data_IF_177714744394
#
_entry.id   IF_177714744394
#
_cell.length_a   1.000
_cell.length_b   1.000
_cell.length_c   1.000
_cell.angle_alpha   90.00
_cell.angle_beta   90.00
_cell.angle_gamma   90.00
#
_symmetry.space_group_name_H-M   'P 1'
#
loop_
_entity.id
_entity.type
_entity.pdbx_description
1 polymer ?
#
# COMPACT_ATOMS: atom_id res chain seq x y z
N UNK A 1 23.65 -8.81 13.88
CA UNK A 1 22.73 -8.01 14.01
C UNK A 1 21.89 -6.69 14.41
N UNK A 2 22.02 -5.97 14.04
CA UNK A 2 20.91 -4.60 14.81
C UNK A 2 19.94 -5.40 15.28
N UNK A 3 19.34 -4.44 16.25
CA UNK A 3 18.15 -4.90 17.21
C UNK A 3 17.43 -4.04 16.80
N UNK A 4 17.36 -3.03 15.88
CA UNK A 4 16.63 -2.19 15.82
C UNK A 4 16.61 -1.36 14.37
N UNK A 5 15.78 -0.67 13.80
CA UNK A 5 15.54 -0.47 12.11
C UNK A 5 14.76 1.09 12.31
N UNK A 6 15.83 1.82 11.42
CA UNK A 6 14.44 3.39 11.44
C UNK A 6 14.00 3.14 10.07
N UNK A 7 12.43 3.29 9.90
CA UNK A 7 12.36 3.19 8.32
C UNK A 7 12.91 4.71 7.91
N UNK A 8 13.06 4.18 7.04
CA UNK A 8 13.86 5.50 6.42
C UNK A 8 14.07 4.79 5.05
N UNK A 9 14.04 6.05 4.07
CA UNK A 9 14.19 5.22 2.30
C UNK A 9 15.77 5.93 2.30
N UNK A 10 16.08 6.75 2.46
CA UNK A 10 17.52 7.41 2.32
C UNK A 10 18.26 6.53 1.99
N UNK A 11 18.99 6.45 0.17
CA UNK A 11 19.79 5.50 0.30
C UNK A 11 19.45 3.70 -0.15
N UNK A 12 18.05 3.45 -0.33
CA UNK A 12 17.72 2.33 -0.56
C UNK A 12 16.60 2.56 -2.08
N UNK A 13 17.13 1.98 -2.61
CA UNK A 13 16.73 1.78 -4.28
C UNK A 13 14.93 1.18 -4.65
N UNK A 14 13.92 1.75 -4.55
CA UNK A 14 12.71 1.55 -4.63
C UNK A 14 12.50 0.34 -5.98
N UNK A 15 11.84 -1.06 -5.51
CA UNK A 15 11.27 -1.67 -6.53
C UNK A 15 10.25 -0.64 -7.22
N UNK A 16 10.12 -0.68 -8.63
CA UNK A 16 8.97 -0.38 -9.54
C UNK A 16 7.79 -1.25 -9.51
N UNK A 17 6.86 -0.80 -9.89
CA UNK A 17 5.72 -1.85 -10.19
C UNK A 17 4.67 -0.61 -10.43
N UNK A 18 3.63 -1.49 -10.76
CA UNK A 18 2.15 -1.59 -11.48
C UNK A 18 0.57 -2.07 -10.77
N UNK A 19 -0.29 -1.52 -10.80
CA UNK A 19 -1.36 -3.14 -10.82
C UNK A 19 -1.35 -3.60 -11.94
N UNK A 20 -1.43 -5.25 -11.49
CA UNK A 20 -2.00 -6.00 -12.77
C UNK A 20 -2.80 -5.68 -14.20
N UNK A 21 -2.32 -5.92 -14.94
CA UNK A 21 -3.44 -5.14 -16.42
C UNK A 21 -4.65 -5.57 -16.54
N UNK A 22 -4.83 -7.12 -16.02
CA UNK A 22 -6.74 -7.41 -15.66
C UNK A 22 -7.09 -6.65 -14.11
N UNK A 23 -6.58 -6.06 -13.70
CA UNK A 23 -6.83 -5.36 -12.24
C UNK A 23 -7.02 -4.04 -12.50
N UNK A 24 -6.22 -3.16 -13.52
CA UNK A 24 -6.35 -1.90 -14.28
C UNK A 24 -7.44 -1.53 -14.43
N UNK A 25 -8.27 -0.20 -13.66
CA UNK A 25 -9.38 -0.18 -13.95
C UNK A 25 -9.34 1.81 -14.94
N UNK A 26 -8.06 2.29 -14.20
CA UNK A 26 -8.02 3.29 -15.11
C UNK A 26 -7.06 4.67 -14.90
N UNK A 27 -6.30 5.36 -15.40
CA UNK A 27 -5.03 5.60 -15.55
C UNK A 27 -3.85 4.71 -15.70
N UNK A 28 -2.52 5.28 -15.34
CA UNK A 28 -1.38 4.43 -15.10
C UNK A 28 -0.56 4.52 -14.29
N UNK A 29 -1.05 3.99 -13.06
CA UNK A 29 -0.20 4.40 -11.83
C UNK A 29 0.66 3.41 -11.61
N UNK A 30 1.67 3.99 -11.17
CA UNK A 30 3.20 3.72 -10.81
C UNK A 30 3.82 3.67 -9.60
N UNK A 31 4.15 2.17 -8.86
CA UNK A 31 4.60 1.89 -7.45
C UNK A 31 6.02 2.28 -7.25
N UNK A 32 5.92 3.02 -5.93
CA UNK A 32 7.49 3.22 -5.33
C UNK A 32 7.40 2.08 -4.62
N UNK A 33 7.90 0.73 -3.99
CA UNK A 33 8.26 -0.14 -3.16
C UNK A 33 9.49 -0.09 -2.68
N UNK A 34 9.67 0.17 -1.18
CA UNK A 34 10.47 -0.08 -0.33
C UNK A 34 10.50 -0.82 0.79
N UNK A 35 10.99 -2.30 0.65
CA UNK A 35 11.05 -3.22 1.77
C UNK A 35 12.05 -2.94 2.57
N UNK A 36 11.50 -2.52 3.65
CA UNK A 36 13.13 -1.94 4.50
C UNK A 36 13.32 -2.99 5.68
N UNK A 37 12.23 -3.97 6.20
CA UNK A 37 12.74 -5.40 7.24
C UNK A 37 11.48 -6.20 6.07
N UNK A 38 12.21 -7.37 6.39
CA UNK A 38 11.78 -9.00 6.27
C UNK A 38 12.16 -9.96 7.19
N UNK A 39 11.06 -10.45 8.26
CA UNK A 39 11.20 -10.86 9.63
C UNK A 39 10.53 -12.02 9.22
N UNK A 40 11.39 -13.69 9.37
CA UNK A 40 10.58 -14.86 10.04
C UNK A 40 9.54 -15.02 9.63
N UNK A 41 8.72 -15.89 9.48
CA UNK A 41 7.29 -15.93 9.91
C UNK A 41 6.41 -15.31 8.62
N UNK A 42 7.05 -14.81 7.52
CA UNK A 42 6.62 -13.41 6.34
C UNK A 42 5.79 -12.42 6.92
N UNK A 43 6.26 -12.01 7.81
CA UNK A 43 6.57 -10.58 8.19
C UNK A 43 7.41 -9.20 7.46
N UNK A 44 6.79 -8.66 6.85
CA UNK A 44 7.11 -7.05 6.25
C UNK A 44 6.45 -5.96 6.67
N UNK A 45 7.87 -5.27 6.33
CA UNK A 45 7.72 -3.50 6.87
C UNK A 45 8.25 -2.66 6.16
N UNK A 46 7.83 -1.69 5.45
CA UNK A 46 8.39 -0.60 4.11
C UNK A 46 7.47 0.53 4.40
N UNK A 47 7.84 1.17 3.05
CA UNK A 47 7.14 2.31 2.40
C UNK A 47 6.80 2.04 1.37
N UNK A 48 5.66 2.42 0.45
CA UNK A 48 5.00 2.29 -0.86
C UNK A 48 4.18 3.67 -0.91
N UNK A 49 4.48 3.74 -2.02
CA UNK A 49 4.20 5.06 -3.04
C UNK A 49 3.15 4.75 -4.11
N UNK A 50 1.97 5.19 -4.83
CA UNK A 50 1.52 5.26 -5.78
C UNK A 50 1.65 6.66 -6.36
N UNK A 51 1.38 6.64 -7.83
CA UNK A 51 1.00 8.15 -8.82
C UNK A 51 -0.65 7.57 -9.33
N UNK A 52 -1.24 8.39 -9.68
CA UNK A 52 -2.99 8.62 -9.52
C UNK A 52 -3.21 7.24 -10.43
N UNK A 53 -4.52 6.95 -10.61
CA UNK A 53 -5.04 6.11 -10.88
C UNK A 53 -6.15 5.13 -10.01
N UNK A 54 -6.78 4.19 -10.94
CA UNK A 54 -7.95 2.81 -10.20
C UNK A 54 -7.68 1.56 -10.84
N UNK A 55 -7.58 0.93 -9.55
CA UNK A 55 -7.46 -0.34 -9.65
C UNK A 55 -8.28 -1.84 -8.70
N UNK A 56 -8.20 -2.64 -9.12
CA UNK A 56 -9.07 -3.98 -8.29
C UNK A 56 -8.09 -4.31 -7.34
N UNK A 57 -8.37 -4.23 -5.93
CA UNK A 57 -7.78 -4.61 -4.79
C UNK A 57 -8.40 -6.17 -4.57
N UNK A 58 -7.32 -7.42 -4.22
CA UNK A 58 -8.17 -8.11 -3.31
C UNK A 58 -6.94 -8.65 -2.75
N UNK A 59 -7.31 -9.15 -0.89
CA UNK A 59 -6.49 -8.86 -0.66
C UNK A 59 -6.48 -10.61 0.24
N UNK A 60 -5.00 -11.38 0.20
CA UNK A 60 -4.98 -12.41 0.70
C UNK A 60 -4.41 -12.88 1.84
N UNK A 61 -3.45 -11.21 2.08
CA UNK A 61 -2.46 -11.04 3.38
C UNK A 61 -3.09 -10.02 4.55
N UNK A 62 -2.85 -10.23 5.40
CA UNK A 62 -2.98 -8.73 6.57
C UNK A 62 -2.31 -7.89 6.13
N UNK A 63 -2.39 -6.40 6.06
CA UNK A 63 -1.84 -5.29 5.90
C UNK A 63 -2.82 -4.26 7.13
N UNK A 64 -1.40 -3.99 8.10
CA UNK A 64 -1.63 -2.54 8.34
C UNK A 64 -0.89 -1.45 7.85
N UNK A 65 -1.46 -0.09 7.22
CA UNK A 65 -0.89 0.75 7.08
C UNK A 65 -1.15 1.84 7.83
N UNK A 66 -0.17 3.35 7.37
CA UNK A 66 -0.63 4.64 7.62
C UNK A 66 -0.17 5.56 6.50
N UNK A 67 -0.98 6.30 6.35
CA UNK A 67 -0.56 7.46 5.49
C UNK A 67 -0.09 8.52 5.52
N UNK A 68 1.11 8.51 4.54
CA UNK A 68 2.12 9.35 5.36
C UNK A 68 1.59 11.11 4.52
N UNK A 69 1.16 10.95 3.29
CA UNK A 69 1.22 12.23 2.63
C UNK A 69 -0.09 11.53 1.64
N UNK A 70 -1.00 12.68 0.14
CA UNK A 70 -1.76 12.38 -0.86
C UNK A 70 -3.20 12.23 -0.32
N UNK A 71 -3.59 11.66 -1.27
CA UNK A 71 -5.20 10.95 -1.12
C UNK A 71 -5.23 10.26 -1.99
N UNK A 72 -6.09 9.12 -0.94
CA UNK A 72 -6.44 7.82 -1.84
C UNK A 72 -8.17 7.85 -1.47
N UNK A 73 -8.82 6.95 -2.44
CA UNK A 73 -10.20 6.53 -1.90
C UNK A 73 -10.08 4.86 -2.12
N UNK A 74 -10.50 4.42 -0.43
CA UNK A 74 -10.53 2.19 -0.96
C UNK A 74 -12.07 2.67 -0.82
N UNK A 75 -12.89 1.58 -2.16
CA UNK A 75 -14.19 1.36 -1.94
C UNK A 75 -13.91 -0.07 -1.70
N UNK A 76 -14.45 -0.65 -0.79
CA UNK A 76 -15.12 -2.09 -0.72
C UNK A 76 -15.98 -2.47 -1.28
N UNK A 77 -16.18 -3.86 -1.13
CA UNK A 77 -16.99 -4.68 -3.01
C UNK A 77 -19.05 -4.30 -2.24
N UNK A 78 -18.92 -4.10 -0.64
CA UNK A 78 -20.18 -3.66 -0.50
C UNK A 78 -20.64 -2.25 -0.69
N UNK A 79 -19.83 -1.29 -0.89
CA UNK A 79 -19.80 -0.44 -1.32
C UNK A 79 -19.41 0.80 -0.70
N UNK A 80 -19.26 0.04 1.14
CA UNK A 80 -18.20 1.15 1.63
C UNK A 80 -16.89 1.94 1.12
N UNK A 81 -17.08 3.20 1.11
CA UNK A 81 -15.70 3.67 1.11
C UNK A 81 -15.19 4.71 2.25
N UNK A 82 -13.57 4.72 1.53
CA UNK A 82 -12.84 5.25 3.00
C UNK A 82 -12.23 6.45 2.34
N UNK A 83 -12.00 7.37 2.92
CA UNK A 83 -11.06 8.33 2.01
C UNK A 83 -9.69 8.17 2.83
N UNK A 84 -8.71 8.29 2.54
CA UNK A 84 -7.57 7.90 3.15
C UNK A 84 -6.53 9.46 2.55
N UNK A 85 -5.99 9.76 3.75
CA UNK A 85 -5.22 11.56 4.15
C UNK A 85 -4.12 11.08 4.72
N UNK A 86 -3.28 11.96 4.60
CA UNK A 86 -2.35 11.71 5.42
C UNK A 86 -2.73 11.72 7.47
N UNK A 87 -2.01 10.85 7.89
CA UNK A 87 -2.34 10.62 9.69
C UNK A 87 -3.88 9.22 9.67
N UNK A 88 -3.77 9.04 8.52
CA UNK A 88 -5.49 7.91 8.27
C UNK A 88 -4.78 6.45 8.57
N UNK A 89 -5.10 6.01 8.94
CA UNK A 89 -4.85 4.16 9.31
C UNK A 89 -5.53 3.12 9.14
N UNK A 90 -5.63 2.17 8.43
CA UNK A 90 -6.35 1.07 8.30
C UNK A 90 -5.76 0.05 8.47
N UNK A 91 -6.58 -1.33 8.88
CA UNK A 91 -5.73 -2.91 8.72
C UNK A 91 -6.89 -2.94 7.55
N UNK A 92 -6.53 -4.17 6.85
CA UNK A 92 -6.93 -4.89 5.63
C UNK A 92 -6.50 -6.39 5.79
N UNK A 93 -7.64 -6.91 5.55
CA UNK A 93 -7.58 -8.38 6.28
C UNK A 93 -7.89 -9.72 5.20
N UNK A 94 -7.33 -10.58 5.01
CA UNK A 94 -7.29 -11.37 4.04
C UNK A 94 -9.35 -11.67 3.77
N UNK A 95 -9.29 -11.93 2.58
CA UNK A 95 -10.72 -11.70 2.05
C UNK A 95 -11.14 -10.45 1.69
N UNK A 96 -10.67 -9.40 2.25
CA UNK A 96 -10.90 -7.81 1.77
C UNK A 96 -11.29 -7.54 0.30
N UNK A 97 -12.35 -6.92 -0.54
CA UNK A 97 -12.13 -6.81 -1.56
C UNK A 97 -12.72 -5.45 -2.14
N UNK A 98 -12.36 -4.89 -3.28
CA UNK A 98 -12.85 -3.84 -4.21
C UNK A 98 -12.02 -3.47 -4.62
N UNK A 99 -11.50 -1.71 -4.51
CA UNK A 99 -11.01 -0.85 -5.51
C UNK A 99 -10.35 0.16 -4.67
N UNK A 100 -8.81 0.10 -4.88
CA UNK A 100 -7.79 1.37 -4.82
C UNK A 100 -8.01 2.56 -5.71
N UNK A 101 -8.16 3.58 -5.60
CA UNK A 101 -8.11 4.45 -6.78
C UNK A 101 -6.82 5.95 -5.86
N UNK A 102 -6.09 5.82 -6.28
CA UNK A 102 -4.90 6.70 -6.10
C UNK A 102 -5.55 8.48 -6.59
N UNK A 103 -6.30 9.43 -6.03
CA UNK A 103 -6.12 10.80 -6.34
C UNK A 103 -5.17 11.65 -6.44
N UNK A 104 -4.22 11.76 -5.60
CA UNK A 104 -3.08 12.62 -5.45
C UNK A 104 -2.20 11.51 -4.99
N UNK A 105 -1.27 11.95 -5.40
CA UNK A 105 0.56 10.66 -5.18
C UNK A 105 0.48 10.39 -3.89
N UNK A 106 0.20 9.06 -3.30
CA UNK A 106 0.07 8.91 -1.79
C UNK A 106 0.87 7.59 -1.64
N UNK A 107 1.72 7.97 -1.09
CA UNK A 107 3.00 7.18 0.19
C UNK A 107 2.32 7.16 1.62
N UNK A 108 2.62 5.93 1.97
CA UNK A 108 1.80 5.07 3.18
C UNK A 108 3.21 4.20 3.30
N UNK A 109 3.68 3.95 4.76
CA UNK A 109 4.10 2.91 5.60
C UNK A 109 3.27 1.74 6.01
N UNK A 110 3.82 0.76 5.72
CA UNK A 110 3.28 -0.78 5.62
C UNK A 110 3.80 -1.70 6.46
N UNK A 111 2.47 -2.85 7.46
CA UNK A 111 3.25 -3.67 8.15
C UNK A 111 2.50 -5.27 7.45
N UNK A 112 2.99 -6.26 6.53
CA UNK A 112 2.61 -7.08 5.72
C UNK A 112 2.35 -8.03 6.40
N UNK A 113 1.55 -9.19 7.02
CA UNK A 113 2.06 -10.39 7.07
C UNK A 113 0.64 -11.80 6.34
N UNK A 114 1.75 -12.36 5.32
CA UNK A 114 1.57 -13.30 4.47
C UNK A 114 0.99 -14.33 5.87
#
# INVERSE_FOLDING_TARGET
MATYLQLNVEGVEPEAGAPAADRLISGAPAFRTWSLDEAEGGLYAGIWEATPGKWKIAYDEWEYFNILSGYSIVTADDGETFHLRAGDRMILKPGFKGTWEVIETTRKDYVIRL
#
